data_IF_121916579208
#
_entry.id   IF_121916579208
#
_cell.length_a   1.000
_cell.length_b   1.000
_cell.length_c   1.000
_cell.angle_alpha   90.00
_cell.angle_beta   90.00
_cell.angle_gamma   90.00
#
_symmetry.space_group_name_H-M   'P 1'
#
loop_
_entity.id
_entity.type
_entity.pdbx_description
1 polymer ?
#
# COMPACT_ATOMS: atom_id res chain seq x y z
N UNK A 1 -10.56 -7.98 -1.14
CA UNK A 1 -10.71 -9.27 -1.35
C UNK A 1 -11.44 -9.93 -0.08
N UNK A 2 -12.93 -9.58 -0.47
CA UNK A 2 -13.65 -9.73 0.74
C UNK A 2 -13.87 -11.55 1.27
N UNK A 3 -13.31 -11.62 2.54
CA UNK A 3 -13.41 -13.25 3.01
C UNK A 3 -15.15 -13.22 3.62
N UNK A 4 -15.63 -14.36 2.91
CA UNK A 4 -17.47 -14.52 3.26
C UNK A 4 -17.32 -15.73 3.93
N UNK A 5 -17.00 -15.90 5.24
CA UNK A 5 -17.72 -16.91 5.89
C UNK A 5 -19.17 -16.78 5.92
N UNK A 6 -20.49 -17.18 5.19
CA UNK A 6 -21.90 -17.42 5.23
C UNK A 6 -22.31 -15.93 5.80
N UNK A 7 -21.73 -15.13 4.92
CA UNK A 7 -22.52 -13.98 4.82
C UNK A 7 -22.02 -13.02 6.33
N UNK A 8 -21.27 -13.07 6.48
CA UNK A 8 -19.94 -12.26 7.84
C UNK A 8 -18.81 -11.72 7.41
N UNK A 9 -18.88 -10.60 7.22
CA UNK A 9 -17.50 -9.80 7.03
C UNK A 9 -16.31 -9.92 8.18
N UNK A 10 -15.17 -10.12 7.80
CA UNK A 10 -14.15 -10.15 8.82
C UNK A 10 -14.31 -9.56 10.02
N UNK A 11 -14.46 -8.17 10.30
CA UNK A 11 -15.07 -7.09 11.18
C UNK A 11 -15.99 -7.22 11.88
N UNK A 12 -17.29 -7.82 11.30
CA UNK A 12 -18.33 -8.11 12.09
C UNK A 12 -18.22 -9.69 12.54
N UNK A 13 -17.40 -10.48 12.45
CA UNK A 13 -16.13 -11.87 13.31
C UNK A 13 -15.97 -11.15 14.36
N UNK A 14 -15.14 -10.42 14.00
CA UNK A 14 -14.41 -9.46 15.24
C UNK A 14 -15.57 -8.83 16.28
N UNK A 15 -15.95 -8.42 15.74
CA UNK A 15 -17.13 -7.66 16.92
C UNK A 15 -17.93 -8.30 17.33
N UNK A 16 -17.87 -9.36 16.96
CA UNK A 16 -18.99 -10.39 17.36
C UNK A 16 -18.25 -11.07 18.48
N UNK A 17 -17.07 -11.69 18.07
CA UNK A 17 -16.00 -12.77 19.30
C UNK A 17 -15.47 -11.76 20.52
N UNK A 18 -15.59 -10.35 20.34
CA UNK A 18 -15.34 -9.30 21.28
C UNK A 18 -16.94 -8.91 22.20
N UNK A 19 -17.54 -8.76 21.64
CA UNK A 19 -18.50 -8.64 22.30
C UNK A 19 -19.48 -9.92 23.08
N UNK A 20 -18.83 -11.26 22.82
CA UNK A 20 -18.65 -12.13 23.87
C UNK A 20 -17.97 -12.20 24.81
N UNK A 21 -16.57 -11.69 24.80
CA UNK A 21 -15.73 -11.63 26.13
C UNK A 21 -15.44 -10.67 26.90
N UNK A 22 -16.68 -9.58 26.54
CA UNK A 22 -17.25 -8.82 27.55
C UNK A 22 -18.51 -8.70 27.81
N UNK A 23 -19.26 -10.01 27.82
CA UNK A 23 -20.24 -10.96 28.52
C UNK A 23 -20.15 -10.84 29.91
N UNK A 24 -20.63 -10.32 31.08
CA UNK A 24 -20.72 -11.00 32.24
C UNK A 24 -20.57 -12.62 32.37
N UNK A 25 -19.88 -12.55 33.62
CA UNK A 25 -19.73 -14.35 33.81
C UNK A 25 -20.93 -14.79 33.87
N UNK A 26 -21.38 -16.12 33.13
CA UNK A 26 -22.28 -16.76 33.45
C UNK A 26 -23.77 -16.30 32.22
N UNK A 27 -23.31 -15.14 31.37
CA UNK A 27 -24.06 -14.79 30.52
C UNK A 27 -24.17 -15.50 29.37
N UNK A 28 -22.66 -15.82 28.86
CA UNK A 28 -21.96 -16.08 27.80
C UNK A 28 -22.68 -16.82 26.66
N UNK A 29 -23.25 -18.16 27.96
CA UNK A 29 -24.18 -18.89 26.80
C UNK A 29 -25.30 -18.69 26.66
N UNK A 30 -26.28 -17.61 27.53
CA UNK A 30 -27.43 -17.47 26.83
C UNK A 30 -27.74 -16.15 25.65
N UNK A 31 -25.99 -15.57 25.49
CA UNK A 31 -26.07 -14.49 24.81
C UNK A 31 -25.25 -14.86 23.73
N UNK A 32 -24.91 -15.93 23.50
CA UNK A 32 -24.62 -16.50 22.03
C UNK A 32 -25.68 -17.38 21.53
N UNK A 33 -26.85 -18.12 22.53
CA UNK A 33 -28.13 -18.64 21.82
C UNK A 33 -29.10 -17.21 21.63
N UNK A 34 -28.93 -16.11 21.59
CA UNK A 34 -29.37 -15.35 21.59
C UNK A 34 -29.22 -14.62 20.04
N UNK A 35 -28.00 -15.17 19.62
CA UNK A 35 -27.92 -15.20 18.33
C UNK A 35 -27.99 -16.08 17.43
N UNK A 36 -28.05 -15.77 15.88
CA UNK A 36 -28.09 -16.37 14.52
C UNK A 36 -27.25 -17.25 13.97
N UNK A 37 -26.08 -17.37 15.17
CA UNK A 37 -24.59 -17.85 14.97
C UNK A 37 -24.76 -19.24 15.46
N UNK A 38 -24.22 -20.55 14.82
CA UNK A 38 -24.34 -21.95 15.73
C UNK A 38 -23.29 -21.89 16.44
N UNK A 39 -23.37 -22.36 17.36
CA UNK A 39 -21.44 -22.44 18.60
C UNK A 39 -20.79 -23.11 17.88
N UNK A 40 -20.40 -24.12 16.92
CA UNK A 40 -19.59 -24.64 16.21
C UNK A 40 -19.08 -23.77 15.01
N UNK A 41 -19.69 -22.73 14.60
CA UNK A 41 -19.29 -21.80 13.71
C UNK A 41 -18.35 -21.36 14.45
N UNK A 42 -19.45 -20.45 15.66
CA UNK A 42 -18.45 -19.53 16.68
C UNK A 42 -16.87 -19.89 17.22
N UNK A 43 -17.01 -21.14 17.93
CA UNK A 43 -16.04 -21.73 18.00
C UNK A 43 -14.64 -21.64 17.08
N UNK A 44 -15.22 -21.71 16.01
CA UNK A 44 -14.30 -21.70 14.66
C UNK A 44 -13.78 -20.61 14.55
N UNK A 45 -14.76 -19.66 14.67
CA UNK A 45 -14.44 -18.01 14.67
C UNK A 45 -13.42 -17.69 15.22
N UNK A 46 -13.65 -17.58 17.21
CA UNK A 46 -12.45 -17.57 18.21
C UNK A 46 -10.94 -18.13 17.95
N UNK A 47 -11.13 -19.27 16.98
CA UNK A 47 -9.66 -19.65 16.98
C UNK A 47 -9.07 -18.94 15.50
N UNK A 48 -10.01 -18.63 14.47
CA UNK A 48 -8.94 -18.17 13.47
C UNK A 48 -8.67 -16.43 14.10
N UNK A 49 -9.81 -16.07 15.11
CA UNK A 49 -9.01 -14.47 15.61
C UNK A 49 -8.10 -14.63 16.55
N UNK A 50 -7.95 -15.41 17.31
CA UNK A 50 -7.12 -15.88 17.95
C UNK A 50 -5.83 -15.86 17.65
N UNK A 51 -5.64 -16.82 16.31
CA UNK A 51 -4.44 -17.31 15.35
C UNK A 51 -4.10 -16.46 14.66
N UNK A 52 -4.63 -15.10 14.73
CA UNK A 52 -4.58 -14.43 13.53
C UNK A 52 -4.90 -14.68 11.84
N UNK A 53 -5.39 -15.29 11.77
CA UNK A 53 -5.69 -16.06 10.64
C UNK A 53 -6.75 -15.69 9.71
N UNK A 54 -7.47 -14.59 10.84
CA UNK A 54 -9.10 -14.02 9.66
C UNK A 54 -8.23 -13.12 8.78
N UNK A 55 -7.02 -12.56 9.63
CA UNK A 55 -6.31 -11.08 8.67
C UNK A 55 -5.65 -12.25 7.26
N UNK A 56 -5.03 -13.30 7.46
CA UNK A 56 -3.92 -13.39 6.58
C UNK A 56 -4.98 -14.50 5.36
N UNK A 57 -6.00 -14.47 5.21
CA UNK A 57 -7.03 -15.37 4.58
C UNK A 57 -6.44 -16.56 4.91
N UNK A 58 -6.11 -17.38 6.10
CA UNK A 58 -5.22 -18.49 6.23
C UNK A 58 -6.47 -19.67 7.06
N UNK A 59 -6.64 -20.73 6.31
CA UNK A 59 -7.47 -21.66 7.18
C UNK A 59 -6.75 -21.94 8.20
N UNK A 60 -7.39 -22.25 9.80
CA UNK A 60 -6.30 -23.00 10.93
C UNK A 60 -5.79 -23.77 10.51
N UNK A 61 -4.53 -23.92 10.77
CA UNK A 61 -3.73 -25.35 10.61
C UNK A 61 -3.92 -25.77 12.34
N UNK A 62 -4.33 -26.68 12.35
CA UNK A 62 -4.52 -27.77 13.49
C UNK A 62 -2.81 -28.05 14.34
N UNK A 63 -2.48 -26.68 14.75
CA UNK A 63 -1.71 -26.51 15.96
C UNK A 63 -2.31 -27.41 17.12
N UNK A 64 -2.50 -28.44 17.72
CA UNK A 64 -2.84 -28.87 19.10
C UNK A 64 -2.30 -28.32 20.10
N UNK A 65 -1.88 -26.68 20.37
CA UNK A 65 -2.32 -26.23 21.44
C UNK A 65 -3.00 -25.53 22.03
N UNK A 66 -3.32 -25.52 23.29
CA UNK A 66 -4.04 -24.97 24.36
C UNK A 66 -4.76 -23.87 23.89
N UNK A 67 -6.17 -24.17 23.85
CA UNK A 67 -6.58 -22.29 23.77
C UNK A 67 -6.26 -21.45 24.83
N UNK A 68 -5.92 -20.25 24.30
CA UNK A 68 -5.43 -19.32 25.24
C UNK A 68 -6.47 -18.75 25.96
N UNK A 69 -6.44 -18.37 27.40
CA UNK A 69 -7.34 -17.90 28.20
C UNK A 69 -7.67 -16.21 27.64
N UNK A 70 -8.73 -15.58 28.68
CA UNK A 70 -9.21 -14.75 28.89
C UNK A 70 -8.13 -13.56 28.79
N UNK A 71 -7.35 -13.74 29.72
CA UNK A 71 -6.28 -12.57 29.83
C UNK A 71 -4.92 -12.21 28.60
N UNK A 72 -4.58 -13.62 28.45
CA UNK A 72 -3.95 -13.48 26.82
C UNK A 72 -4.56 -13.02 25.76
N UNK A 73 -5.76 -13.17 25.67
CA UNK A 73 -6.58 -12.65 24.47
C UNK A 73 -6.62 -11.16 24.77
N UNK A 74 -7.28 -10.38 25.99
CA UNK A 74 -6.78 -8.77 26.06
C UNK A 74 -5.35 -8.14 25.96
N UNK A 75 -4.27 -9.38 26.07
CA UNK A 75 -2.82 -8.95 25.89
C UNK A 75 -2.85 -9.17 24.31
N UNK A 76 -3.19 -9.41 23.81
CA UNK A 76 -3.05 -10.07 22.06
C UNK A 76 -3.67 -8.98 21.59
N UNK A 77 -4.81 -8.43 22.04
CA UNK A 77 -5.40 -7.11 21.45
C UNK A 77 -4.78 -6.21 21.17
N UNK A 78 -4.29 -5.84 22.55
CA UNK A 78 -3.72 -4.40 22.80
C UNK A 78 -2.43 -4.69 22.13
N UNK A 79 -1.92 -5.31 21.64
CA UNK A 79 -0.69 -5.47 21.17
C UNK A 79 -0.88 -5.67 19.91
N UNK A 80 -1.88 -6.02 19.38
CA UNK A 80 -2.67 -6.07 17.94
C UNK A 80 -2.78 -4.29 17.43
N UNK A 81 -3.45 -3.60 18.37
CA UNK A 81 -3.97 -2.67 18.44
C UNK A 81 -2.57 -1.60 18.11
N UNK A 82 -1.88 -1.67 19.26
CA UNK A 82 -0.41 -1.40 19.25
C UNK A 82 -0.06 -1.66 17.73
N UNK A 83 0.07 -2.23 17.27
CA UNK A 83 0.93 -2.41 15.84
C UNK A 83 -0.10 -1.71 14.67
N UNK A 84 -1.16 -2.27 14.53
CA UNK A 84 -2.19 -0.87 13.36
C UNK A 84 -1.94 0.51 14.17
N UNK A 85 -1.99 0.86 14.91
CA UNK A 85 -1.52 2.36 15.30
C UNK A 85 0.42 2.72 14.86
N UNK A 86 0.85 2.19 14.82
CA UNK A 86 2.39 2.39 14.81
C UNK A 86 2.23 1.96 13.25
N UNK A 87 1.56 0.83 12.39
CA UNK A 87 1.85 0.98 11.01
C UNK A 87 1.01 2.22 10.32
N UNK A 88 -0.30 2.67 10.89
CA UNK A 88 -0.83 4.15 10.37
C UNK A 88 0.19 4.99 10.41
N UNK A 89 0.53 5.14 11.82
CA UNK A 89 1.77 6.30 11.98
C UNK A 89 2.84 6.34 10.48
N UNK A 90 3.41 4.93 10.22
CA UNK A 90 4.25 4.83 9.11
C UNK A 90 3.94 5.58 8.05
N UNK A 91 2.97 4.70 7.24
CA UNK A 91 1.32 5.20 6.30
C UNK A 91 1.69 6.63 6.03
N UNK A 92 0.88 7.17 7.44
CA UNK A 92 1.10 8.50 7.22
C UNK A 92 2.16 9.33 6.79
N UNK A 93 3.44 9.20 7.35
CA UNK A 93 4.61 9.33 7.40
C UNK A 93 5.23 9.55 5.74
N UNK A 94 5.48 8.23 5.21
CA UNK A 94 5.74 7.89 3.83
C UNK A 94 4.62 8.40 2.66
N UNK A 95 3.29 8.83 3.02
CA UNK A 95 2.17 9.78 2.08
C UNK A 95 3.12 11.20 2.40
N UNK A 96 3.30 11.73 3.23
CA UNK A 96 3.40 12.95 3.38
C UNK A 96 4.81 13.14 2.96
N UNK A 97 5.88 12.42 2.68
CA UNK A 97 7.08 12.09 1.95
C UNK A 97 6.95 12.08 0.70
N UNK A 98 5.83 10.96 -0.04
CA UNK A 98 5.19 10.98 -1.54
C UNK A 98 5.06 12.50 -1.86
N UNK A 99 4.07 13.33 -1.12
CA UNK A 99 3.35 14.66 -1.35
C UNK A 99 4.95 15.62 -1.81
N UNK A 100 5.87 15.45 -0.66
CA UNK A 100 6.79 16.56 -0.84
C UNK A 100 7.63 16.20 -2.12
N UNK A 101 7.79 15.05 -2.44
CA UNK A 101 8.81 14.17 -3.49
C UNK A 101 8.01 15.20 -5.01
N UNK A 102 6.87 14.87 -4.98
CA UNK A 102 5.94 15.34 -6.22
C UNK A 102 5.81 16.67 -6.25
N UNK A 103 5.52 17.39 -4.94
CA UNK A 103 6.09 18.73 -4.99
C UNK A 103 7.61 19.24 -5.76
N UNK A 104 8.42 18.78 -5.14
CA UNK A 104 9.71 18.90 -5.90
C UNK A 104 9.41 18.66 -7.27
N UNK A 105 9.40 17.39 -7.58
CA UNK A 105 9.75 17.16 -8.97
C UNK A 105 8.85 17.84 -10.00
N UNK A 106 7.36 18.33 -9.46
CA UNK A 106 6.68 19.55 -10.24
C UNK A 106 7.75 20.73 -10.45
N UNK A 107 8.13 21.45 -9.19
CA UNK A 107 8.90 22.36 -9.43
C UNK A 107 9.51 22.36 -10.24
N UNK A 108 10.64 21.31 -10.50
CA UNK A 108 11.77 20.92 -11.63
C UNK A 108 11.30 20.85 -12.81
N UNK A 109 10.32 20.23 -13.01
CA UNK A 109 9.17 20.05 -13.90
C UNK A 109 9.09 21.34 -15.10
N UNK A 110 8.49 22.48 -13.65
CA UNK A 110 8.36 23.46 -14.41
C UNK A 110 9.76 25.00 -14.92
N UNK A 111 10.62 24.36 -13.78
CA UNK A 111 11.96 25.08 -14.05
C UNK A 111 12.79 24.44 -15.59
N UNK A 112 12.83 23.10 -15.69
CA UNK A 112 12.86 22.70 -16.90
C UNK A 112 12.63 23.17 -18.08
N UNK A 113 11.22 23.14 -17.64
CA UNK A 113 10.37 23.58 -18.96
C UNK A 113 10.66 25.39 -19.49
N UNK A 114 10.56 26.05 -18.35
CA UNK A 114 11.13 27.46 -18.55
C UNK A 114 12.44 27.70 -19.04
N UNK A 115 13.52 26.62 -18.79
CA UNK A 115 15.40 26.76 -19.20
C UNK A 115 14.91 26.85 -20.51
N UNK A 116 14.09 24.97 -21.08
CA UNK A 116 13.32 24.79 -22.49
C UNK A 116 13.06 26.21 -23.26
N UNK A 117 12.01 26.36 -22.82
CA UNK A 117 11.24 27.74 -23.20
C UNK A 117 12.56 28.88 -23.77
N UNK A 118 13.19 29.22 -22.66
CA UNK A 118 14.19 30.35 -22.50
C UNK A 118 15.49 30.03 -23.95
N UNK A 119 15.35 28.66 -24.21
CA UNK A 119 16.64 28.02 -24.62
C UNK A 119 16.12 28.27 -26.28
N UNK A 120 15.07 28.30 -26.92
CA UNK A 120 14.66 28.20 -28.24
C UNK A 120 14.75 29.97 -29.04
N UNK A 121 16.01 30.66 -28.77
CA UNK A 121 16.33 31.56 -29.42
C UNK A 121 17.96 31.00 -29.47
N UNK A 122 17.96 30.52 -30.76
CA UNK A 122 19.26 31.01 -31.75
C UNK A 122 19.21 31.52 -33.15
N UNK A 123 19.17 32.52 -33.30
CA UNK A 123 18.62 33.36 -34.69
C UNK A 123 19.52 32.12 -35.69
N UNK A 124 18.08 32.35 -36.77
CA UNK A 124 18.58 32.11 -38.28
C UNK A 124 19.83 32.38 -38.91
N UNK A 125 20.96 31.78 -39.43
CA UNK A 125 22.42 32.31 -39.78
C UNK A 125 21.49 32.68 -41.35
N UNK A 126 21.10 33.77 -41.62
CA UNK A 126 21.23 34.48 -42.58
C UNK A 126 22.39 34.43 -43.51
N UNK A 127 22.72 33.31 -44.13
CA UNK A 127 23.54 33.26 -44.90
C UNK A 127 23.36 34.31 -46.51
N UNK A 128 23.43 35.57 -46.31
CA UNK A 128 23.85 36.34 -47.66
C UNK A 128 24.85 36.03 -48.35
N UNK A 129 24.49 35.79 -49.64
CA UNK A 129 24.89 35.77 -50.64
C UNK A 129 26.18 35.11 -51.26
N UNK A 130 25.94 34.22 -52.16
CA UNK A 130 27.44 34.42 -52.90
C UNK A 130 28.25 35.29 -53.88
N UNK A 131 29.06 35.77 -54.14
CA UNK A 131 29.82 36.06 -55.33
C UNK A 131 30.81 34.68 -55.93
N UNK A 132 30.51 34.39 -56.94
CA UNK A 132 31.27 34.00 -58.43
C UNK A 132 32.77 34.38 -58.39
N UNK A 133 33.35 33.59 -58.83
CA UNK A 133 34.40 33.29 -59.57
C UNK A 133 36.03 33.69 -59.38
N UNK A 134 36.40 32.73 -59.82
CA UNK A 134 38.23 33.02 -60.32
C UNK A 134 39.05 32.27 -59.27
N UNK A 135 40.21 31.40 -59.50
CA UNK A 135 40.67 31.17 -61.04
C UNK A 135 41.73 29.67 -60.42
N UNK A 136 41.58 29.28 -61.87
CA UNK A 136 42.59 27.50 -61.72
C UNK A 136 43.67 27.81 -61.61
N UNK A 137 45.15 27.14 -62.20
CA UNK A 137 44.94 25.59 -62.55
C UNK A 137 46.01 24.92 -61.71
N UNK A 138 46.41 23.48 -61.37
CA UNK A 138 47.37 23.02 -62.17
C UNK A 138 46.77 21.26 -61.67
N UNK A 139 47.40 20.65 -63.02
CA UNK A 139 47.80 19.17 -63.26
C UNK A 139 48.89 18.83 -62.37
N UNK A 140 48.81 17.97 -62.23
CA UNK A 140 49.31 16.70 -62.71
C UNK A 140 49.63 15.46 -62.15
N UNK A 141 49.19 13.69 -62.82
CA UNK A 141 50.02 13.12 -62.98
C UNK A 141 51.05 12.65 -61.86
N UNK A 142 51.05 10.78 -61.80
CA UNK A 142 51.40 9.59 -62.64
C UNK A 142 50.71 8.77 -61.44
N UNK A 143 50.12 7.24 -62.07
CA UNK A 143 50.44 6.20 -62.44
C UNK A 143 51.50 5.23 -61.87
N UNK A 144 51.29 3.92 -61.83
CA UNK A 144 50.44 2.97 -62.18
C UNK A 144 49.94 2.00 -61.22
#
# INVERSE_FOLDING_TARGET
MTWRSQGFTREEIREFVHEYYVQPYGKKGAWLASRSVPERTFRKWRKMVLEGDLDRNLIPREHGGMARTNGEWSAFEKARAKEIAEHQSEVEELKNRIRELEGTNTALGKAIGLLHGLNVTEPDPEQTNDPKSSSKPKTSSSGN
#
